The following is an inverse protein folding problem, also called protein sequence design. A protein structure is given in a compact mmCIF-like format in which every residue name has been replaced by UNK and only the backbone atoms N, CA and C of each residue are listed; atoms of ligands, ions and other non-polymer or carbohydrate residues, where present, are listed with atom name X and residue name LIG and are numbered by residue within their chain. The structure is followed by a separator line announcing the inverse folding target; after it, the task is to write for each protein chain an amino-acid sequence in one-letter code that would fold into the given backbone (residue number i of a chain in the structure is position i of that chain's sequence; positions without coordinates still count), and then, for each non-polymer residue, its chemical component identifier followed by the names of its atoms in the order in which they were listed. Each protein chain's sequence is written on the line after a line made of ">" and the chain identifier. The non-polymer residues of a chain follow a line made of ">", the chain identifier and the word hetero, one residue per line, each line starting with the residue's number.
data_IF_439135997560
#
_entry.id   IF_439135997560
#
_cell.length_a   1.000
_cell.length_b   1.000
_cell.length_c   1.000
_cell.angle_alpha   90.00
_cell.angle_beta   90.00
_cell.angle_gamma   90.00
#
_symmetry.space_group_name_H-M   'P 1'
#
loop_
_entity.id
_entity.type
_entity.pdbx_description
1 polymer ?
#
# COMPACT_ATOMS: atom_id res chain seq x y z
N UNK A 1 1.42 14.35 20.29
CA UNK A 1 2.19 13.38 19.52
C UNK A 1 4.07 13.40 19.65
N UNK A 2 4.16 12.42 20.18
CA UNK A 2 5.97 12.45 20.51
C UNK A 2 6.57 12.67 19.09
N UNK A 3 7.71 13.66 18.73
CA UNK A 3 8.74 13.61 17.71
C UNK A 3 9.09 12.40 17.30
N UNK A 4 9.14 11.03 18.31
CA UNK A 4 9.61 10.18 18.33
C UNK A 4 8.86 8.86 17.55
N UNK A 5 7.34 9.13 17.45
CA UNK A 5 5.85 8.31 17.00
C UNK A 5 5.92 8.92 15.86
N UNK A 6 6.26 10.16 15.20
CA UNK A 6 5.99 10.45 14.09
C UNK A 6 7.25 10.25 12.90
N UNK A 7 8.82 10.25 13.88
CA UNK A 7 9.91 9.15 13.07
C UNK A 7 9.61 7.54 12.72
N UNK A 8 9.07 7.23 13.58
CA UNK A 8 8.62 5.53 13.24
C UNK A 8 7.31 5.77 12.70
N UNK A 9 6.16 5.96 12.10
CA UNK A 9 5.60 6.40 11.46
C UNK A 9 5.95 6.53 10.13
N UNK A 10 7.10 8.03 9.94
CA UNK A 10 7.86 7.57 8.42
C UNK A 10 8.57 6.94 7.85
N UNK A 11 9.66 5.95 8.92
CA UNK A 11 10.19 4.96 8.38
C UNK A 11 9.27 4.02 8.07
N UNK A 12 7.95 3.41 8.67
CA UNK A 12 7.24 2.61 8.14
C UNK A 12 6.57 2.98 6.37
N UNK A 13 5.97 4.43 6.52
CA UNK A 13 5.34 4.64 5.24
C UNK A 13 6.48 4.70 3.93
N UNK A 14 7.55 5.25 4.32
CA UNK A 14 9.15 4.88 3.55
C UNK A 14 9.37 3.42 3.45
N UNK A 15 9.43 2.33 4.38
CA UNK A 15 9.36 0.78 3.87
C UNK A 15 8.55 0.67 3.52
N UNK A 16 7.02 0.79 3.41
CA UNK A 16 5.94 0.01 2.75
C UNK A 16 5.82 0.95 0.85
N UNK A 17 6.22 1.85 0.72
CA UNK A 17 6.98 2.60 0.01
C UNK A 17 7.88 1.96 -1.15
N UNK A 18 9.31 1.55 -0.74
CA UNK A 18 9.75 0.91 -0.85
C UNK A 18 9.35 -0.52 -1.40
N UNK A 19 8.60 -1.08 -0.88
CA UNK A 19 8.03 -2.69 -0.95
C UNK A 19 6.98 -2.37 -2.15
N UNK A 20 6.17 -1.06 -2.19
CA UNK A 20 5.69 -1.39 -3.51
C UNK A 20 6.02 -0.66 -5.16
N UNK A 21 7.33 -0.03 -4.27
CA UNK A 21 8.15 0.15 -5.72
C UNK A 21 8.78 -1.21 -5.91
N UNK A 22 9.01 -2.04 -5.28
CA UNK A 22 10.02 -2.58 -5.56
C UNK A 22 9.24 -4.12 -6.54
N UNK A 23 7.90 -4.44 -5.50
CA UNK A 23 6.86 -5.09 -6.48
C UNK A 23 6.52 -4.85 -7.38
N UNK A 24 5.95 -3.47 -8.07
CA UNK A 24 5.68 -3.47 -9.11
C UNK A 24 6.78 -3.03 -10.33
N UNK A 25 7.81 -2.92 -9.84
CA UNK A 25 9.12 -3.15 -10.82
C UNK A 25 9.23 -4.56 -10.74
N UNK A 26 9.36 -5.79 -10.21
CA UNK A 26 9.79 -6.91 -10.05
C UNK A 26 8.51 -7.88 -11.24
N UNK A 27 7.27 -7.11 -10.59
CA UNK A 27 5.95 -7.81 -11.55
C UNK A 27 6.23 -6.98 -13.22
N UNK A 28 6.36 -6.05 -13.49
CA UNK A 28 6.67 -5.32 -14.62
C UNK A 28 7.62 -6.49 -15.63
N UNK A 29 9.16 -6.29 -14.60
CA UNK A 29 10.00 -6.98 -15.03
C UNK A 29 9.64 -8.71 -15.29
N UNK A 30 8.68 -9.41 -14.41
CA UNK A 30 8.26 -10.71 -14.94
C UNK A 30 7.45 -10.84 -16.40
N UNK A 31 6.63 -10.23 -16.49
CA UNK A 31 5.76 -9.96 -17.25
C UNK A 31 5.95 -9.69 -18.82
N UNK A 32 7.11 -8.77 -18.69
CA UNK A 32 7.13 -7.63 -20.02
C UNK A 32 8.72 -8.13 -20.61
N UNK A 33 9.34 -8.63 -19.73
CA UNK A 33 11.11 -9.08 -20.15
C UNK A 33 11.19 -10.62 -19.73
N UNK A 34 10.53 -11.02 -18.52
CA UNK A 34 10.55 -12.65 -18.80
C UNK A 34 10.03 -13.36 -19.36
N UNK A 35 8.62 -12.54 -19.76
CA UNK A 35 7.21 -13.63 -20.14
C UNK A 35 6.67 -14.63 -18.94
N UNK A 36 7.33 -14.89 -17.82
CA UNK A 36 6.96 -15.78 -17.04
C UNK A 36 6.81 -15.53 -15.58
N UNK A 37 5.59 -15.41 -15.02
CA UNK A 37 5.01 -14.93 -13.91
C UNK A 37 5.39 -15.81 -12.84
N UNK A 38 6.27 -15.46 -11.89
CA UNK A 38 6.63 -16.66 -10.75
C UNK A 38 4.71 -16.64 -10.03
N UNK A 39 4.45 -18.00 -9.25
CA UNK A 39 4.00 -17.49 -8.57
C UNK A 39 3.86 -17.28 -7.24
N UNK A 40 4.75 -16.63 -6.64
CA UNK A 40 5.12 -14.74 -6.11
C UNK A 40 3.97 -13.80 -6.37
N UNK A 41 4.38 -13.86 -7.77
CA UNK A 41 4.22 -12.56 -8.27
C UNK A 41 2.40 -12.68 -9.02
N UNK A 42 1.81 -13.70 -9.23
CA UNK A 42 0.56 -14.06 -9.74
C UNK A 42 -0.22 -13.84 -8.43
N UNK A 43 0.20 -14.65 -7.02
CA UNK A 43 -0.63 -14.44 -5.93
C UNK A 43 -0.79 -13.60 -4.88
N UNK A 44 0.78 -12.82 -4.74
CA UNK A 44 1.13 -11.98 -3.97
C UNK A 44 1.34 -10.45 -4.21
N UNK A 45 2.14 -10.37 -4.88
CA UNK A 45 2.65 -9.19 -5.51
C UNK A 45 1.15 -7.85 -5.58
N UNK A 46 0.35 -8.24 -6.20
CA UNK A 46 -1.10 -7.12 -6.28
C UNK A 46 -1.65 -6.68 -4.54
N UNK A 47 -1.72 -8.19 -4.07
CA UNK A 47 -1.99 -7.61 -2.77
C UNK A 47 -1.34 -7.44 -1.78
N UNK A 48 0.28 -7.38 -1.63
CA UNK A 48 0.95 -7.07 -0.66
C UNK A 48 1.02 -5.43 -0.93
N UNK A 49 1.18 -4.89 -2.53
CA UNK A 49 1.05 -3.62 -3.20
C UNK A 49 0.08 -2.73 -2.45
N UNK A 50 -1.32 -3.49 -3.09
CA UNK A 50 -2.61 -2.80 -2.07
C UNK A 50 -2.10 -2.63 -0.50
N UNK A 51 -1.99 -3.86 0.20
CA UNK A 51 -2.14 -3.19 1.78
C UNK A 51 -0.70 -2.49 1.91
N UNK A 52 0.62 -2.23 1.33
CA UNK A 52 1.42 -0.90 1.58
C UNK A 52 0.63 -0.07 1.59
N UNK A 53 0.00 0.10 0.37
CA UNK A 53 -0.07 1.79 -0.49
C UNK A 53 -1.64 1.93 0.80
N UNK A 54 -2.25 0.76 1.10
CA UNK A 54 -3.30 1.43 2.32
C UNK A 54 -2.52 1.63 3.77
N UNK A 55 -1.80 0.93 4.12
CA UNK A 55 -1.03 1.45 5.26
C UNK A 55 -0.72 2.95 5.18
N UNK A 56 0.29 3.11 3.58
CA UNK A 56 0.49 4.64 3.75
C UNK A 56 -0.63 5.60 3.87
N UNK A 57 -1.87 5.73 3.27
CA UNK A 57 -2.80 6.17 3.67
C UNK A 57 -3.19 6.63 4.54
N UNK A 58 -3.32 5.36 5.89
CA UNK A 58 -3.51 5.17 7.15
C UNK A 58 -2.33 6.47 8.00
N UNK A 59 -1.61 6.36 7.61
CA UNK A 59 0.04 6.44 8.19
C UNK A 59 -0.28 8.48 7.70
N UNK A 60 -0.30 8.70 6.63
CA UNK A 60 0.17 9.92 6.29
C UNK A 60 -0.59 11.34 6.48
N UNK A 61 -1.91 11.15 7.13
CA UNK A 61 -2.88 12.47 7.95
C UNK A 61 -1.76 12.51 9.00
N UNK A 62 -1.56 11.82 9.57
CA UNK A 62 -1.00 11.56 11.24
C UNK A 62 0.60 12.39 10.43
N UNK A 63 1.06 12.14 9.51
CA UNK A 63 2.35 12.63 9.91
C UNK A 63 2.39 13.95 9.02
N UNK A 64 1.94 14.26 8.50
CA UNK A 64 1.86 15.28 7.82
C UNK A 64 0.80 16.55 8.64
N UNK A 65 1.86 17.42 9.43
CA UNK A 65 0.90 18.29 10.52
C UNK A 65 0.23 19.64 9.80
N UNK A 66 0.81 19.47 8.51
CA UNK A 66 0.20 20.88 7.94
C UNK A 66 -1.10 19.82 7.65
N UNK A 67 -2.58 19.74 8.18
CA UNK A 67 -3.44 19.66 8.14
C UNK A 67 -4.03 19.97 6.41
N UNK A 68 -4.21 19.44 5.39
CA UNK A 68 -4.64 19.55 4.00
C UNK A 68 -5.92 20.74 4.42
N UNK A 69 -5.45 22.07 4.42
CA UNK A 69 -5.91 23.14 4.44
C UNK A 69 -7.34 23.16 5.09
N UNK A 70 -6.94 22.85 6.30
CA UNK A 70 -8.42 22.86 7.68
C UNK A 70 -8.95 22.17 7.37
N UNK A 71 -9.12 21.24 6.11
CA UNK A 71 -10.74 20.57 5.56
C UNK A 71 -10.17 18.89 5.77
N UNK A 72 -11.19 18.85 6.85
CA UNK A 72 -11.45 17.52 7.24
C UNK A 72 -12.01 16.19 6.66
N UNK A 73 -12.19 16.69 5.56
CA UNK A 73 -13.16 16.08 4.78
C UNK A 73 -12.04 15.54 3.76
N UNK A 74 -10.67 15.85 3.73
CA UNK A 74 -9.41 15.44 3.08
C UNK A 74 -8.61 14.24 3.89
N UNK A 75 -8.68 14.44 5.27
CA UNK A 75 -8.20 13.24 5.64
C UNK A 75 -8.95 11.93 6.57
N UNK A 76 -10.91 12.75 6.12
CA UNK A 76 -11.35 11.20 6.15
C UNK A 76 -11.90 10.69 5.31
N UNK A 77 -11.56 11.45 3.44
CA UNK A 77 -11.70 10.19 2.14
C UNK A 77 -10.29 9.60 2.26
N UNK A 78 -9.62 9.87 2.62
CA UNK A 78 -7.99 9.24 2.92
C UNK A 78 -8.05 8.03 3.36
N UNK A 79 -8.45 8.14 4.77
CA UNK A 79 -9.18 6.96 5.71
C UNK A 79 -9.73 6.10 4.88
N UNK A 80 -10.82 6.60 3.82
CA UNK A 80 -11.53 5.91 3.19
C UNK A 80 -11.06 4.98 2.68
N UNK A 81 -10.35 5.77 1.45
CA UNK A 81 -9.37 5.04 0.99
C UNK A 81 -8.51 3.66 1.07
N UNK A 82 -7.79 3.98 2.44
CA UNK A 82 -6.87 3.20 3.13
C UNK A 82 -7.97 2.06 3.45
N UNK A 83 -8.96 1.93 3.87
CA UNK A 83 -9.80 0.72 4.58
C UNK A 83 -10.62 0.20 3.19
N UNK A 84 -10.74 0.65 1.54
CA UNK A 84 -10.90 0.08 0.59
C UNK A 84 -9.83 -0.56 -0.11
N UNK A 85 -8.54 -0.44 -0.19
CA UNK A 85 -7.52 -0.50 -0.48
C UNK A 85 -6.87 -2.16 1.00
N UNK A 86 -7.48 -1.89 1.73
CA UNK A 86 -7.24 -3.02 2.69
C UNK A 86 -8.50 -4.22 2.36
N UNK A 87 -9.61 -4.20 1.87
CA UNK A 87 -10.33 -4.93 1.77
C UNK A 87 -9.80 -5.49 -0.10
N UNK A 88 -9.62 -4.85 -0.77
CA UNK A 88 -8.97 -4.79 -1.99
C UNK A 88 -7.98 -5.86 -2.13
N UNK A 89 -7.16 -5.79 -1.10
CA UNK A 89 -5.86 -6.97 -0.33
C UNK A 89 -6.34 -8.25 -0.13
N UNK A 90 -7.40 -8.08 0.84
CA UNK A 90 -7.57 -9.04 1.39
C UNK A 90 -9.03 -10.44 0.10
N UNK A 91 -9.49 -9.30 -0.68
CA UNK A 91 -10.44 -9.55 -1.89
C UNK A 91 -9.05 -10.62 -3.25
N UNK A 92 -8.33 -9.53 -3.18
CA UNK A 92 -6.66 -10.09 -4.30
C UNK A 92 -6.29 -11.25 -3.77
N UNK A 93 -6.12 -11.14 -2.52
CA UNK A 93 -5.73 -12.43 -2.02
C UNK A 93 -6.49 -13.84 -1.98
N UNK A 94 -8.17 -13.68 -1.83
CA UNK A 94 -9.21 -14.73 -1.84
C UNK A 94 -9.18 -15.08 -3.24
N UNK A 95 -9.31 -14.29 -3.97
CA UNK A 95 -9.34 -14.49 -5.63
C UNK A 95 -8.15 -15.01 -6.24
N UNK A 96 -7.16 -14.85 -5.71
CA UNK A 96 -5.70 -15.39 -6.05
C UNK A 96 -5.79 -17.24 -5.65
N UNK A 97 -6.52 -17.20 -4.80
CA UNK A 97 -6.22 -18.45 -4.20
C UNK A 97 -7.90 -19.49 -5.08
N UNK A 98 -8.73 -18.68 -5.12
CA UNK A 98 -9.62 -19.45 -5.99
C UNK A 98 -9.66 -19.78 -7.34
N UNK A 99 -8.80 -18.68 -7.97
CA UNK A 99 -8.58 -18.98 -9.72
C UNK A 99 -7.49 -19.55 -9.77
N UNK A 100 -6.78 -20.07 -9.13
CA UNK A 100 -5.51 -20.83 -8.69
C UNK A 100 -5.77 -22.17 -9.24
#
# INVERSE_FOLDING_TARGET
>A
MDNKSILIRKIIIGVCAAITVFTGIFYVVEMFVLQETSYFTDHFAISISLLAIGVIALLLPSVNRKKFSNDTRGDNTMLIVAFLLFICSIVSLLMSYWVA
#
